data_IF_437507917485
#
_entry.id   IF_437507917485
#
_cell.length_a   1.000
_cell.length_b   1.000
_cell.length_c   1.000
_cell.angle_alpha   90.00
_cell.angle_beta   90.00
_cell.angle_gamma   90.00
#
_symmetry.space_group_name_H-M   'P 1'
#
loop_
_entity.id
_entity.type
_entity.pdbx_description
1 polymer ?
#
# COMPACT_ATOMS: atom_id res chain seq x y z
N UNK A 1 4.33 -29.68 -50.61
CA UNK A 1 3.39 -30.04 -49.21
C UNK A 1 4.87 -29.55 -48.15
N UNK A 2 4.69 -28.03 -47.88
CA UNK A 2 5.37 -27.52 -47.33
C UNK A 2 3.87 -27.29 -45.84
N UNK A 3 4.54 -28.11 -44.90
CA UNK A 3 3.36 -28.13 -43.50
C UNK A 3 3.80 -26.74 -42.94
N UNK A 4 2.59 -25.63 -43.01
CA UNK A 4 2.58 -24.36 -42.48
C UNK A 4 2.16 -24.81 -40.91
N UNK A 5 4.06 -25.18 -40.20
CA UNK A 5 3.31 -25.08 -38.67
C UNK A 5 4.12 -23.57 -38.00
N UNK A 6 3.18 -22.64 -38.24
CA UNK A 6 3.32 -21.81 -37.33
C UNK A 6 3.21 -21.41 -36.20
N UNK A 7 4.13 -21.80 -35.51
CA UNK A 7 4.32 -21.95 -34.02
C UNK A 7 3.09 -20.32 -33.69
N UNK A 8 2.16 -20.75 -33.26
CA UNK A 8 0.93 -19.74 -32.69
C UNK A 8 1.86 -18.89 -31.56
N UNK A 9 2.03 -17.58 -31.80
CA UNK A 9 2.61 -16.79 -30.30
C UNK A 9 1.39 -16.87 -29.37
N UNK A 10 2.04 -17.42 -28.31
CA UNK A 10 0.95 -17.29 -26.84
C UNK A 10 1.21 -15.98 -26.77
N UNK A 11 -0.17 -15.47 -26.59
CA UNK A 11 -0.14 -14.47 -25.55
C UNK A 11 0.05 -14.20 -23.77
N UNK A 12 1.09 -13.28 -23.20
CA UNK A 12 1.00 -13.31 -21.77
C UNK A 12 -0.12 -13.82 -21.25
N UNK A 13 -1.55 -13.52 -21.60
CA UNK A 13 -2.65 -14.09 -20.78
C UNK A 13 -3.24 -15.86 -21.02
N UNK A 14 -2.27 -16.43 -22.19
CA UNK A 14 -3.11 -17.56 -22.50
C UNK A 14 -1.87 -18.27 -21.50
N UNK A 15 -0.78 -18.28 -21.24
CA UNK A 15 0.41 -18.87 -20.71
C UNK A 15 0.34 -18.39 -19.31
N UNK A 16 -0.51 -17.48 -18.61
CA UNK A 16 -1.27 -16.96 -17.05
C UNK A 16 -2.14 -18.36 -17.04
N UNK A 17 -3.35 -18.60 -18.07
CA UNK A 17 -4.44 -18.75 -17.85
C UNK A 17 -3.72 -20.62 -17.68
N UNK A 18 -3.02 -21.55 -18.55
CA UNK A 18 -2.68 -22.20 -18.12
C UNK A 18 -1.89 -22.92 -17.05
N UNK A 19 -0.92 -22.07 -16.81
CA UNK A 19 -0.34 -22.35 -15.77
C UNK A 19 -1.40 -22.27 -14.34
N UNK A 20 -2.10 -21.33 -14.37
CA UNK A 20 -3.10 -21.33 -13.22
C UNK A 20 -3.72 -22.53 -13.15
N UNK A 21 -4.50 -22.83 -14.01
CA UNK A 21 -4.82 -24.17 -14.20
C UNK A 21 -4.31 -25.55 -13.69
N UNK A 22 -3.13 -25.63 -14.34
CA UNK A 22 -2.07 -26.87 -13.35
C UNK A 22 -1.89 -26.32 -11.69
N UNK A 23 -1.98 -24.58 -11.38
CA UNK A 23 -1.95 -24.90 -9.85
C UNK A 23 -3.21 -24.58 -9.42
N UNK A 24 -4.37 -25.14 -10.14
CA UNK A 24 -5.53 -25.10 -9.42
C UNK A 24 -5.66 -26.60 -9.36
N UNK A 25 -5.15 -27.70 -10.39
CA UNK A 25 -5.13 -28.64 -9.81
C UNK A 25 -4.58 -29.27 -8.60
N UNK A 26 -3.49 -28.62 -8.29
CA UNK A 26 -2.39 -29.28 -7.70
C UNK A 26 -2.86 -28.44 -6.05
N UNK A 27 -3.40 -27.14 -5.84
CA UNK A 27 -3.10 -26.97 -4.45
C UNK A 27 -4.92 -26.33 -4.24
N UNK A 28 -5.83 -26.42 -5.05
CA UNK A 28 -7.19 -26.28 -4.70
C UNK A 28 -8.34 -27.75 -5.20
N UNK A 29 -7.98 -28.49 -4.13
CA UNK A 29 -8.86 -29.59 -4.54
C UNK A 29 -10.27 -29.71 -3.95
N UNK A 30 -11.11 -30.14 -5.18
CA UNK A 30 -12.40 -29.91 -5.83
C UNK A 30 -12.42 -29.00 -7.09
N UNK A 31 -11.43 -28.48 -6.89
CA UNK A 31 -11.58 -27.28 -8.63
C UNK A 31 -11.74 -28.14 -10.26
N UNK A 32 -12.22 -27.67 -11.36
CA UNK A 32 -12.78 -27.94 -12.07
C UNK A 32 -11.69 -27.74 -13.51
N UNK A 33 -10.81 -26.65 -12.95
CA UNK A 33 -10.00 -25.49 -13.60
C UNK A 33 -9.70 -23.82 -13.43
N UNK A 34 -9.31 -23.16 -14.53
CA UNK A 34 -10.03 -21.59 -13.84
C UNK A 34 -10.87 -21.31 -15.00
N UNK A 35 -11.18 -19.71 -15.14
CA UNK A 35 -11.55 -18.82 -16.50
C UNK A 35 -11.67 -18.13 -15.76
N UNK A 36 -11.69 -16.84 -16.99
CA UNK A 36 -11.99 -15.18 -17.13
C UNK A 36 -10.39 -14.80 -16.47
N UNK A 37 -9.50 -15.23 -16.85
CA UNK A 37 -8.23 -14.60 -16.48
C UNK A 37 -7.75 -13.44 -16.98
N UNK A 38 -7.61 -12.88 -16.60
CA UNK A 38 -7.53 -10.86 -16.55
C UNK A 38 -6.43 -10.38 -15.97
N UNK A 39 -5.38 -9.65 -17.11
CA UNK A 39 -4.86 -8.94 -16.32
C UNK A 39 -5.54 -7.19 -15.92
N UNK A 40 -5.27 -6.93 -14.59
CA UNK A 40 -6.05 -5.90 -13.98
C UNK A 40 -4.25 -4.47 -13.99
N UNK A 41 -5.56 -3.33 -14.68
CA UNK A 41 -4.03 -2.83 -14.88
C UNK A 41 -3.85 -1.65 -13.81
N UNK A 42 -4.26 -2.17 -12.55
CA UNK A 42 -3.65 -1.27 -11.04
C UNK A 42 -2.54 -1.90 -10.60
N UNK A 43 -1.76 -1.44 -10.17
CA UNK A 43 -0.30 -1.96 -9.92
C UNK A 43 0.94 -1.78 -10.36
N UNK A 44 2.19 -0.18 -10.10
CA UNK A 44 2.89 0.20 -10.60
C UNK A 44 4.06 -0.94 -10.48
N UNK A 45 4.38 -1.61 -10.12
CA UNK A 45 5.29 -2.55 -9.96
C UNK A 45 5.10 -3.49 -9.41
N UNK A 46 4.13 -4.42 -9.62
CA UNK A 46 3.41 -5.76 -9.92
C UNK A 46 2.88 -6.18 -11.05
N UNK A 47 2.76 -7.42 -11.44
CA UNK A 47 1.37 -8.17 -12.10
C UNK A 47 0.05 -8.47 -11.22
N UNK A 48 -1.03 -7.99 -11.79
CA UNK A 48 -2.16 -8.46 -11.06
C UNK A 48 -2.76 -9.38 -12.38
N UNK A 49 -3.38 -10.28 -11.61
CA UNK A 49 -4.06 -11.24 -12.66
C UNK A 49 -5.82 -11.41 -11.78
N UNK A 50 -6.99 -11.40 -12.23
CA UNK A 50 -7.94 -11.89 -11.59
C UNK A 50 -8.58 -12.77 -12.34
N UNK A 51 -8.96 -14.09 -11.80
CA UNK A 51 -9.55 -15.31 -12.31
C UNK A 51 -10.34 -16.02 -11.58
N UNK A 52 -11.28 -16.85 -11.92
CA UNK A 52 -12.26 -17.40 -11.27
C UNK A 52 -11.82 -19.03 -11.50
N UNK A 53 -11.96 -19.94 -10.06
CA UNK A 53 -11.48 -21.23 -9.44
C UNK A 53 -12.58 -21.56 -10.05
N UNK A 54 -12.81 -22.76 -10.72
CA UNK A 54 -14.57 -23.21 -11.29
C UNK A 54 -15.08 -24.53 -10.08
N UNK A 55 -15.50 -24.47 -9.52
CA UNK A 55 -16.05 -25.64 -8.33
C UNK A 55 -17.44 -25.78 -8.81
N UNK A 56 -17.51 -26.94 -8.27
CA UNK A 56 -19.11 -27.66 -7.97
C UNK A 56 -19.89 -27.12 -7.18
N UNK A 57 -19.44 -26.63 -5.81
CA UNK A 57 -20.38 -25.99 -4.60
C UNK A 57 -20.21 -24.26 -5.70
N UNK A 58 -19.88 -23.61 -6.36
CA UNK A 58 -19.75 -22.10 -7.00
C UNK A 58 -18.40 -21.64 -6.90
N UNK A 59 -18.38 -20.98 -8.13
CA UNK A 59 -16.83 -20.19 -8.84
C UNK A 59 -16.18 -19.25 -7.53
N UNK A 60 -15.25 -19.34 -7.59
CA UNK A 60 -14.26 -18.60 -6.32
C UNK A 60 -13.34 -17.24 -7.45
N UNK A 61 -13.87 -16.02 -7.12
CA UNK A 61 -12.98 -14.88 -8.09
C UNK A 61 -11.11 -15.11 -6.94
N UNK A 62 -10.35 -15.13 -7.18
CA UNK A 62 -9.18 -15.12 -6.94
C UNK A 62 -8.31 -14.22 -7.57
N UNK A 63 -7.57 -13.73 -7.29
CA UNK A 63 -6.15 -12.56 -7.75
C UNK A 63 -5.26 -13.57 -7.25
N UNK A 64 -4.26 -12.86 -8.58
CA UNK A 64 -2.80 -13.95 -8.79
C UNK A 64 -1.48 -12.15 -8.49
N UNK A 65 -1.14 -11.93 -7.42
CA UNK A 65 -0.52 -11.52 -7.49
C UNK A 65 1.61 -11.84 -7.57
N UNK A 66 1.84 -10.95 -8.54
CA UNK A 66 3.47 -11.90 -9.03
C UNK A 66 4.37 -10.60 -9.26
N UNK A 67 5.45 -11.10 -9.60
CA UNK A 67 6.64 -9.81 -9.82
C UNK A 67 6.33 -9.64 -11.54
N UNK A 68 6.91 -9.09 -12.31
CA UNK A 68 6.54 -8.87 -13.88
C UNK A 68 7.30 -9.80 -14.21
N UNK A 69 6.27 -10.54 -15.48
CA UNK A 69 6.71 -11.05 -16.12
C UNK A 69 6.73 -13.04 -15.56
N UNK A 70 6.45 -12.81 -13.92
CA UNK A 70 7.25 -13.89 -13.33
C UNK A 70 8.53 -14.15 -13.10
N UNK A 71 9.56 -12.81 -13.14
CA UNK A 71 10.72 -12.69 -13.14
C UNK A 71 11.21 -13.07 -11.32
N UNK A 72 12.08 -13.85 -11.44
CA UNK A 72 12.69 -13.77 -9.62
C UNK A 72 13.20 -12.73 -9.79
N UNK A 73 13.08 -11.92 -8.35
CA UNK A 73 13.52 -11.39 -7.85
C UNK A 73 14.51 -11.14 -6.55
N UNK A 74 15.72 -10.91 -6.31
CA UNK A 74 16.64 -10.85 -5.04
C UNK A 74 16.61 -9.76 -4.47
N UNK A 75 16.03 -9.63 -3.01
CA UNK A 75 16.25 -8.92 -2.32
C UNK A 75 16.69 -8.32 -1.16
N UNK A 76 17.63 -7.26 -1.43
CA UNK A 76 18.80 -7.19 -0.36
C UNK A 76 18.40 -6.09 0.54
N UNK A 77 19.49 -6.35 1.57
CA UNK A 77 19.24 -5.20 2.96
C UNK A 77 19.07 -3.95 2.47
N UNK A 78 19.23 -3.17 1.60
CA UNK A 78 19.11 -2.12 0.79
C UNK A 78 17.73 -1.81 0.45
N UNK A 79 16.91 -3.22 -0.52
CA UNK A 79 15.90 -2.89 -0.46
C UNK A 79 14.56 -2.40 -0.16
N UNK A 80 13.97 -1.03 -0.21
CA UNK A 80 13.14 -0.60 0.46
C UNK A 80 11.72 -1.21 0.32
N UNK A 81 11.22 -2.58 -0.28
CA UNK A 81 10.28 -3.41 -0.18
C UNK A 81 10.59 -4.35 0.10
N UNK A 82 9.53 -5.02 0.92
CA UNK A 82 9.63 -6.70 1.56
C UNK A 82 9.44 -7.71 -0.03
N UNK A 83 9.98 -8.39 0.00
CA UNK A 83 9.45 -10.04 -1.13
C UNK A 83 8.01 -9.98 -0.60
N UNK A 84 7.32 -10.74 -2.27
CA UNK A 84 5.51 -11.07 -2.08
C UNK A 84 5.54 -12.10 -1.24
N UNK A 85 6.82 -13.73 -0.84
CA UNK A 85 6.60 -14.68 -0.44
C UNK A 85 6.52 -13.62 1.42
N UNK A 86 7.10 -12.53 1.72
CA UNK A 86 7.39 -12.15 3.02
C UNK A 86 5.79 -11.14 3.02
N UNK A 87 5.38 -10.37 2.06
CA UNK A 87 3.78 -9.77 2.19
C UNK A 87 2.50 -10.73 2.16
N UNK A 88 2.99 -12.49 1.66
CA UNK A 88 1.84 -12.98 1.85
C UNK A 88 1.99 -13.43 3.14
N UNK A 89 2.81 -14.24 3.91
CA UNK A 89 2.87 -14.15 5.89
C UNK A 89 2.41 -12.76 6.21
N UNK A 90 2.88 -11.64 6.11
CA UNK A 90 2.41 -10.29 6.42
C UNK A 90 0.64 -10.52 6.48
N UNK A 91 0.24 -10.58 5.25
CA UNK A 91 -1.39 -10.91 5.03
C UNK A 91 -1.96 -11.34 5.87
N UNK A 92 -1.22 -13.15 5.84
CA UNK A 92 -2.31 -14.43 6.29
C UNK A 92 -2.18 -13.27 8.29
N UNK A 93 -0.93 -12.72 8.68
CA UNK A 93 -0.86 -12.79 10.11
C UNK A 93 -2.05 -11.53 10.17
N UNK A 94 -2.55 -10.67 9.71
CA UNK A 94 -3.33 -9.52 9.17
C UNK A 94 -4.68 -9.76 9.29
N UNK A 95 -5.24 -11.00 8.58
CA UNK A 95 -6.11 -11.77 8.25
C UNK A 95 -6.44 -12.81 9.33
N UNK A 96 -5.28 -13.32 10.24
CA UNK A 96 -5.63 -14.03 11.04
C UNK A 96 -6.00 -13.13 12.57
N UNK A 97 -5.61 -11.96 12.11
CA UNK A 97 -5.78 -10.83 13.29
C UNK A 97 -6.91 -10.49 13.44
N UNK A 98 -7.97 -11.06 12.23
CA UNK A 98 -9.33 -10.10 12.63
C UNK A 98 -9.18 -8.61 11.75
N UNK A 99 -7.79 -8.18 10.87
CA UNK A 99 -7.86 -6.91 10.72
C UNK A 99 -8.63 -7.39 9.28
N UNK A 100 -9.23 -6.23 8.50
CA UNK A 100 -9.70 -6.69 6.75
C UNK A 100 -8.76 -6.69 5.52
N UNK A 101 -8.85 -7.78 4.86
CA UNK A 101 -7.27 -8.28 4.91
C UNK A 101 -7.92 -9.48 3.64
N UNK A 102 -7.34 -9.39 1.96
CA UNK A 102 -7.79 -10.61 1.41
C UNK A 102 -6.99 -11.82 2.25
N UNK A 103 -7.41 -13.08 2.07
CA UNK A 103 -7.07 -14.60 2.36
C UNK A 103 -5.92 -15.12 1.49
N UNK A 104 -4.68 -14.84 1.87
CA UNK A 104 -4.03 -15.85 1.17
C UNK A 104 -3.90 -17.18 0.45
N UNK A 105 -4.37 -17.47 -0.24
CA UNK A 105 -4.82 -19.31 -0.37
C UNK A 105 -3.76 -20.16 -0.83
N UNK A 106 -2.70 -19.58 -1.72
CA UNK A 106 -1.42 -20.28 -1.77
C UNK A 106 -0.16 -19.07 -1.94
N UNK A 107 1.18 -19.61 -1.60
CA UNK A 107 1.87 -19.11 -2.25
C UNK A 107 2.74 -19.65 -3.08
N UNK A 108 2.74 -19.06 -4.69
CA UNK A 108 3.85 -19.77 -5.67
C UNK A 108 5.01 -20.36 -5.18
N UNK A 109 5.37 -21.28 -5.57
CA UNK A 109 6.46 -22.07 -5.43
C UNK A 109 7.18 -22.28 -7.19
N UNK A 110 8.31 -22.97 -7.17
CA UNK A 110 9.15 -23.08 -8.47
C UNK A 110 8.50 -23.80 -9.79
N UNK A 111 8.18 -24.94 -9.14
CA UNK A 111 7.30 -26.12 -9.88
C UNK A 111 6.01 -25.24 -10.13
N UNK A 112 5.49 -24.50 -9.69
CA UNK A 112 3.64 -23.60 -10.35
C UNK A 112 4.38 -22.53 -11.98
N UNK A 113 5.41 -22.46 -11.88
CA UNK A 113 6.21 -22.13 -13.31
C UNK A 113 5.37 -20.65 -13.83
N UNK A 114 4.88 -19.92 -12.67
CA UNK A 114 4.17 -18.40 -12.46
C UNK A 114 5.24 -17.35 -12.04
N UNK A 115 6.58 -17.93 -11.87
CA UNK A 115 7.94 -16.92 -10.56
C UNK A 115 7.28 -16.21 -9.58
N UNK A 116 7.96 -15.39 -8.93
CA UNK A 116 7.66 -15.26 -7.09
C UNK A 116 6.26 -14.67 -7.40
N UNK A 117 5.36 -14.85 -6.01
CA UNK A 117 4.08 -14.68 -6.35
C UNK A 117 3.13 -15.60 -5.19
N UNK A 118 2.26 -14.81 -4.94
CA UNK A 118 1.19 -15.57 -4.42
C UNK A 118 -0.25 -15.27 -4.08
N UNK A 119 -1.32 -16.35 -4.82
CA UNK A 119 -2.87 -16.40 -4.78
C UNK A 119 -3.54 -15.69 -3.17
N UNK A 120 -4.74 -14.78 -3.61
CA UNK A 120 -5.39 -14.38 -2.31
C UNK A 120 -6.85 -14.21 -3.09
N UNK A 121 -8.11 -14.30 -2.28
CA UNK A 121 -9.21 -14.01 -2.16
C UNK A 121 -9.29 -12.47 -2.91
N UNK A 122 -10.24 -12.76 -3.95
CA UNK A 122 -10.85 -11.21 -4.79
C UNK A 122 -11.66 -10.36 -3.93
N UNK A 123 -11.26 -9.30 -3.08
CA UNK A 123 -12.00 -8.83 -2.71
C UNK A 123 -13.13 -7.58 -3.55
N UNK A 124 -14.65 -7.40 -3.36
CA UNK A 124 -15.04 -6.81 -4.43
C UNK A 124 -15.00 -5.62 -3.32
N UNK A 125 -15.25 -3.95 -4.37
CA UNK A 125 -15.03 -2.71 -3.96
C UNK A 125 -14.37 -1.99 -4.68
N UNK A 126 -14.76 -0.52 -3.99
CA UNK A 126 -13.71 0.75 -5.07
C UNK A 126 -12.44 0.99 -4.17
N UNK A 127 -11.80 0.87 -5.14
CA UNK A 127 -10.35 1.45 -4.87
C UNK A 127 -9.68 2.98 -5.25
N UNK A 128 -10.04 3.57 -6.20
CA UNK A 128 -10.11 4.79 -6.68
C UNK A 128 -10.45 5.89 -5.55
N UNK A 129 -9.22 6.34 -4.92
CA UNK A 129 -9.53 7.55 -3.41
C UNK A 129 -10.53 9.05 -3.82
N UNK A 130 -10.65 9.14 -5.36
CA UNK A 130 -11.20 10.43 -5.68
C UNK A 130 -12.52 10.31 -5.45
N UNK A 131 -13.15 8.64 -6.11
CA UNK A 131 -14.57 8.34 -5.90
C UNK A 131 -14.93 7.92 -3.91
N UNK A 132 -14.31 7.71 -3.35
CA UNK A 132 -14.43 7.07 -2.08
C UNK A 132 -14.85 8.35 -1.60
N UNK A 133 -14.69 9.61 -2.09
CA UNK A 133 -14.54 11.16 -1.94
C UNK A 133 -16.10 11.50 -1.93
N UNK A 134 -15.50 11.31 -3.45
CA UNK A 134 -16.52 12.83 -4.04
C UNK A 134 -18.00 11.53 -4.71
N UNK A 135 -18.19 9.97 -4.77
CA UNK A 135 -19.37 9.54 -5.49
C UNK A 135 -20.16 9.38 -4.15
N UNK A 136 -21.60 9.32 -4.52
CA UNK A 136 -22.69 9.55 -3.40
C UNK A 136 -23.22 8.43 -2.81
N UNK A 137 -22.71 6.84 -3.50
CA UNK A 137 -22.56 5.60 -2.93
C UNK A 137 -21.85 5.75 -1.76
N UNK A 138 -21.00 6.14 -1.56
CA UNK A 138 -20.30 6.34 -0.26
C UNK A 138 -21.05 7.69 0.72
N UNK A 139 -22.05 8.12 1.04
CA UNK A 139 -22.68 9.13 1.23
C UNK A 139 -22.54 9.05 2.93
N UNK A 140 -23.23 7.64 3.25
CA UNK A 140 -23.66 7.16 4.73
C UNK A 140 -22.47 6.62 5.38
N UNK A 141 -21.63 6.25 4.49
CA UNK A 141 -20.63 5.56 4.91
C UNK A 141 -19.18 6.05 5.74
N UNK A 142 -19.03 7.47 4.58
CA UNK A 142 -17.81 8.20 4.43
C UNK A 142 -17.39 8.56 5.83
N UNK A 143 -19.06 9.59 6.66
CA UNK A 143 -18.57 10.02 8.24
C UNK A 143 -17.94 8.88 8.89
N UNK A 144 -18.15 7.52 8.82
CA UNK A 144 -17.51 6.60 9.57
C UNK A 144 -16.18 6.23 8.87
N UNK A 145 -15.69 6.37 7.88
CA UNK A 145 -14.67 5.88 7.78
C UNK A 145 -13.19 6.20 8.13
N UNK A 146 -12.93 7.15 8.88
CA UNK A 146 -12.26 7.74 9.72
C UNK A 146 -11.34 7.15 10.94
N UNK A 147 -12.78 6.90 11.90
CA UNK A 147 -13.20 5.67 12.87
C UNK A 147 -12.74 4.62 12.47
N UNK A 148 -13.12 3.98 11.32
CA UNK A 148 -13.05 2.78 10.57
C UNK A 148 -11.33 2.45 10.90
N UNK A 149 -10.91 3.35 10.07
CA UNK A 149 -8.79 3.09 9.84
C UNK A 149 -8.73 3.07 10.63
N UNK A 150 -9.17 4.49 12.33
CA UNK A 150 -8.18 3.54 13.45
C UNK A 150 -8.44 2.79 13.82
N UNK A 151 -9.44 2.01 14.27
CA UNK A 151 -10.06 0.65 14.37
C UNK A 151 -9.10 -0.38 13.63
N UNK A 152 -9.26 -0.16 12.35
CA UNK A 152 -7.98 -1.07 11.85
C UNK A 152 -6.88 -0.91 12.06
N UNK A 153 -6.38 -0.08 12.07
CA UNK A 153 -4.79 0.21 12.42
C UNK A 153 -4.57 -0.52 13.49
N UNK A 154 -5.59 0.03 14.70
CA UNK A 154 -5.32 -0.76 16.15
C UNK A 154 -5.26 -1.76 16.05
N UNK A 155 -5.80 -2.71 15.62
CA UNK A 155 -5.63 -4.35 15.49
C UNK A 155 -4.74 -4.85 14.82
N UNK A 156 -4.47 -3.88 13.40
CA UNK A 156 -2.77 -4.61 12.76
C UNK A 156 -1.48 -3.97 13.69
N UNK A 157 -1.69 -2.99 14.48
CA UNK A 157 -0.56 -2.83 15.68
C UNK A 157 -0.63 -3.37 16.59
N UNK A 158 -1.88 -4.21 17.11
CA UNK A 158 -2.13 -5.34 17.82
C UNK A 158 -1.17 -6.55 18.03
N UNK A 159 -0.69 -7.10 16.98
CA UNK A 159 -0.43 -7.85 16.24
C UNK A 159 1.26 -8.23 16.93
N UNK A 160 1.37 -9.13 17.60
CA UNK A 160 2.37 -9.50 18.16
C UNK A 160 4.05 -10.05 17.00
N UNK A 161 4.43 -8.57 17.25
CA UNK A 161 5.85 -8.22 16.81
C UNK A 161 7.01 -9.71 16.33
N UNK A 162 7.25 -10.67 17.45
CA UNK A 162 7.31 -11.77 17.48
C UNK A 162 6.57 -13.20 16.23
N UNK A 163 5.45 -12.43 16.17
CA UNK A 163 4.74 -13.46 15.07
C UNK A 163 5.26 -13.17 13.58
N UNK A 164 5.49 -12.25 13.56
CA UNK A 164 5.68 -11.40 12.00
C UNK A 164 6.92 -11.93 11.40
N UNK A 165 6.71 -11.90 10.01
CA UNK A 165 8.38 -13.14 9.07
C UNK A 165 9.20 -11.32 9.94
N UNK A 166 10.79 -12.20 9.13
CA UNK A 166 11.38 -11.56 9.67
C UNK A 166 11.58 -10.05 8.70
N UNK A 167 10.97 -8.62 9.36
CA UNK A 167 10.85 -7.39 8.69
C UNK A 167 12.17 -6.64 9.17
N UNK A 168 12.42 -5.77 8.42
CA UNK A 168 13.20 -4.49 8.78
C UNK A 168 12.33 -3.73 10.40
N UNK A 169 13.38 -3.06 11.21
CA UNK A 169 13.12 -2.24 11.99
C UNK A 169 13.93 -1.07 11.75
N UNK A 170 12.44 -0.13 11.56
CA UNK A 170 12.92 1.58 11.43
C UNK A 170 12.10 2.27 12.23
N UNK A 171 12.25 2.95 12.85
CA UNK A 171 11.99 4.24 13.90
C UNK A 171 11.77 5.95 13.30
N UNK A 172 11.95 6.50 13.79
CA UNK A 172 11.86 8.27 12.68
C UNK A 172 13.42 8.37 12.92
N UNK A 173 14.12 7.51 13.05
CA UNK A 173 16.06 7.83 13.09
C UNK A 173 16.15 7.68 11.65
N UNK A 174 15.79 5.91 11.52
CA UNK A 174 16.33 5.89 10.88
C UNK A 174 15.13 5.70 9.07
N UNK A 175 14.14 6.06 9.19
CA UNK A 175 13.31 6.41 8.02
C UNK A 175 13.87 8.28 7.82
N UNK A 176 13.66 9.08 8.66
CA UNK A 176 14.06 10.46 8.28
C UNK A 176 16.04 10.02 7.30
N UNK A 177 16.81 9.21 7.93
CA UNK A 177 17.90 9.00 7.64
C UNK A 177 18.09 8.83 5.94
N UNK A 178 16.65 7.55 5.83
CA UNK A 178 16.38 6.80 4.41
C UNK A 178 16.03 8.03 3.49
N UNK A 179 15.18 9.02 4.17
CA UNK A 179 14.70 9.74 3.09
C UNK A 179 15.62 11.59 2.43
N UNK A 180 16.38 11.43 4.03
CA UNK A 180 17.47 12.63 3.48
C UNK A 180 18.55 12.14 2.57
N UNK A 181 18.78 10.44 2.25
CA UNK A 181 19.68 10.51 1.44
C UNK A 181 19.18 9.86 0.10
N UNK A 182 17.05 9.60 -0.30
CA UNK A 182 16.62 10.16 -0.88
C UNK A 182 16.56 10.99 -1.85
N UNK A 183 16.36 12.18 -0.99
CA UNK A 183 16.66 13.48 -1.10
C UNK A 183 17.71 14.31 -1.63
N UNK A 184 19.02 14.03 -1.10
CA UNK A 184 20.05 14.54 -1.60
C UNK A 184 20.68 13.80 -3.27
N UNK A 185 20.05 12.43 -3.41
CA UNK A 185 19.89 12.08 -4.45
C UNK A 185 19.22 12.59 -5.63
N UNK A 186 18.26 13.63 -5.36
CA UNK A 186 17.74 14.33 -6.31
C UNK A 186 18.47 15.79 -6.52
N UNK A 187 19.05 15.88 -7.89
CA UNK A 187 19.97 17.30 -8.25
C UNK A 187 19.08 18.47 -8.10
N UNK A 188 18.16 18.18 -7.18
CA UNK A 188 17.48 20.31 -6.66
C UNK A 188 17.08 20.67 -5.46
N UNK A 189 17.99 21.21 -4.82
CA UNK A 189 17.86 21.66 -3.91
C UNK A 189 16.57 22.19 -3.55
N UNK A 190 15.86 22.32 -2.27
CA UNK A 190 14.17 22.87 -2.15
C UNK A 190 14.24 23.17 -0.53
N UNK A 191 14.11 24.35 -0.83
CA UNK A 191 14.15 25.28 0.72
C UNK A 191 13.25 24.82 1.74
N UNK A 192 12.28 24.28 1.23
CA UNK A 192 11.07 23.68 1.90
C UNK A 192 11.32 22.71 2.64
N UNK A 193 11.66 21.74 1.64
CA UNK A 193 12.07 20.27 2.15
C UNK A 193 13.00 20.57 3.31
N UNK A 194 14.26 21.39 3.11
CA UNK A 194 15.70 21.62 3.79
C UNK A 194 14.78 22.12 5.59
N UNK A 195 14.06 23.08 5.20
CA UNK A 195 13.31 23.64 6.38
C UNK A 195 12.66 22.44 6.72
N UNK A 196 11.51 21.31 6.65
CA UNK A 196 11.12 20.05 7.04
C UNK A 196 11.95 19.04 7.83
N UNK A 197 12.92 19.02 6.96
CA UNK A 197 13.99 17.92 7.66
C UNK A 197 14.82 18.58 8.93
N UNK A 198 15.13 20.12 9.01
CA UNK A 198 14.96 20.51 10.43
C UNK A 198 14.30 20.89 11.83
N UNK A 199 13.08 20.80 10.78
CA UNK A 199 11.78 21.04 11.86
C UNK A 199 11.63 19.58 12.72
N UNK A 200 11.89 18.54 11.72
CA UNK A 200 11.59 16.91 12.01
C UNK A 200 13.04 16.61 12.80
N UNK A 201 13.94 16.77 12.67
CA UNK A 201 15.59 17.17 13.89
C UNK A 201 15.15 17.43 14.80
N UNK A 202 14.07 18.64 15.04
CA UNK A 202 14.36 19.66 16.19
C UNK A 202 13.09 18.94 17.03
N UNK A 203 12.41 17.79 16.76
CA UNK A 203 10.91 17.63 17.10
C UNK A 203 11.04 16.05 17.23
N UNK A 204 11.95 15.59 17.10
CA UNK A 204 12.20 13.90 17.20
C UNK A 204 11.29 13.13 18.67
N UNK A 205 10.19 12.49 17.76
CA UNK A 205 9.23 11.88 18.98
C UNK A 205 10.22 10.95 19.98
N UNK A 206 9.65 10.84 21.42
CA UNK A 206 10.38 9.44 21.93
C UNK A 206 10.69 8.28 21.10
N UNK A 207 11.24 7.27 21.52
CA UNK A 207 10.98 6.02 20.89
C UNK A 207 9.95 5.43 21.30
N UNK A 208 8.94 5.13 20.32
CA UNK A 208 7.52 4.24 20.55
C UNK A 208 7.66 3.23 20.84
N UNK A 209 6.98 2.34 21.24
CA UNK A 209 6.80 0.36 21.24
C UNK A 209 6.45 -0.21 20.01
N UNK A 210 7.71 -0.60 19.52
CA UNK A 210 7.46 -1.27 17.83
C UNK A 210 6.38 -1.70 17.84
N UNK A 211 5.77 -1.86 16.71
CA UNK A 211 4.36 -2.67 16.15
C UNK A 211 4.73 -3.02 14.65
N UNK A 212 3.86 -3.79 14.42
CA UNK A 212 4.12 -4.06 13.02
C UNK A 212 3.53 -2.71 12.18
N UNK A 213 3.64 -2.14 11.32
CA UNK A 213 3.48 -0.99 10.43
C UNK A 213 3.06 -1.00 9.31
N UNK A 214 2.38 -0.84 8.57
CA UNK A 214 2.15 -1.38 7.13
C UNK A 214 3.02 -0.36 6.34
N UNK A 215 3.29 1.00 6.56
CA UNK A 215 3.95 1.82 5.85
C UNK A 215 4.03 2.39 4.51
N UNK A 216 2.23 2.14 4.16
CA UNK A 216 1.51 2.60 3.38
C UNK A 216 0.20 2.75 3.43
N UNK A 217 -0.20 2.82 4.45
CA UNK A 217 -1.63 2.92 5.04
C UNK A 217 -2.50 3.90 4.39
N UNK A 218 -3.14 3.81 3.45
CA UNK A 218 -3.58 5.11 2.42
C UNK A 218 -4.84 5.00 1.42
N UNK A 219 -5.92 6.12 1.40
CA UNK A 219 -6.87 6.13 0.56
C UNK A 219 -5.97 5.49 -1.19
N UNK A 220 -6.71 4.47 -1.57
CA UNK A 220 -5.75 4.02 -2.82
C UNK A 220 -5.19 2.89 -2.22
N UNK A 221 -4.78 2.49 -0.87
CA UNK A 221 -4.76 1.13 -0.64
C UNK A 221 -5.68 0.16 0.03
N UNK A 222 -6.87 0.98 0.22
CA UNK A 222 -8.04 0.02 0.71
C UNK A 222 -9.23 0.06 -0.17
N UNK A 223 -9.41 -1.18 0.11
CA UNK A 223 -10.76 -1.88 -0.68
C UNK A 223 -12.39 -1.12 0.33
N UNK A 224 -13.06 -0.35 -0.50
CA UNK A 224 -14.59 0.27 0.09
C UNK A 224 -16.21 -0.34 -0.41
N UNK A 225 -16.57 -0.55 0.88
CA UNK A 225 -18.23 -0.83 -0.13
C UNK A 225 -18.84 0.48 0.59
N UNK A 226 -20.39 0.29 0.47
CA UNK A 226 -21.43 1.13 1.55
C UNK A 226 -21.21 0.36 3.06
N UNK A 227 -20.60 -0.16 3.35
CA UNK A 227 -20.18 -0.61 4.98
C UNK A 227 -18.97 -0.07 5.32
N UNK A 228 -18.12 0.12 4.48
CA UNK A 228 -16.85 0.96 5.02
C UNK A 228 -15.87 0.32 4.59
N UNK A 229 -14.47 0.23 4.82
CA UNK A 229 -12.84 -0.62 4.26
C UNK A 229 -13.26 -1.77 4.70
N UNK A 230 -12.92 -2.53 3.64
CA UNK A 230 -13.72 -4.05 3.82
C UNK A 230 -12.14 -4.94 3.58
N UNK A 231 -11.40 -4.42 2.85
CA UNK A 231 -9.22 -4.88 2.98
C UNK A 231 -8.72 -3.67 3.08
N UNK A 232 -7.47 -4.22 3.45
CA UNK A 232 -6.03 -3.05 3.48
C UNK A 232 -5.36 -4.51 2.60
N UNK A 233 -4.98 -3.44 1.65
CA UNK A 233 -3.87 -4.01 0.47
C UNK A 233 -2.85 -3.29 0.32
N UNK A 234 -1.60 -4.26 -0.41
CA UNK A 234 -0.30 -3.83 -0.87
C UNK A 234 0.59 -3.24 0.51
N UNK A 235 1.19 -4.43 1.24
CA UNK A 235 2.14 -4.64 2.01
C UNK A 235 3.66 -4.73 1.95
N UNK A 236 4.36 -4.14 0.82
CA UNK A 236 4.80 -4.38 0.55
C UNK A 236 6.13 -3.10 1.32
N UNK A 237 5.80 -2.23 2.14
CA UNK A 237 6.78 -1.27 3.13
C UNK A 237 6.54 -2.07 4.36
N UNK A 238 5.51 -3.20 4.51
CA UNK A 238 5.41 -3.46 5.85
C UNK A 238 7.29 -3.62 6.93
N UNK A 239 6.89 -2.95 7.90
CA UNK A 239 8.41 -2.99 8.79
C UNK A 239 7.57 -3.19 10.75
N UNK A 240 8.32 -3.30 11.13
CA UNK A 240 8.55 -3.03 12.65
C UNK A 240 8.85 -1.66 12.65
N UNK A 241 8.14 -1.02 13.79
CA UNK A 241 8.09 0.91 13.83
C UNK A 241 7.19 1.35 14.71
N UNK A 242 7.49 2.42 14.56
CA UNK A 242 6.17 3.43 15.56
C UNK A 242 5.25 3.26 14.66
N UNK A 243 3.89 3.24 15.41
CA UNK A 243 2.59 2.93 14.34
C UNK A 243 1.84 3.97 14.43
N UNK A 244 2.32 5.45 14.87
CA UNK A 244 1.91 6.71 13.85
C UNK A 244 2.68 6.63 13.11
N UNK A 245 3.02 6.07 12.47
CA UNK A 245 3.57 6.67 11.08
C UNK A 245 2.73 6.37 10.27
N UNK A 246 1.73 5.46 10.27
CA UNK A 246 0.68 4.85 9.74
C UNK A 246 -0.83 5.99 9.62
N UNK A 247 -1.06 6.44 11.13
CA UNK A 247 -1.78 7.54 11.62
C UNK A 247 -1.11 8.71 11.00
N UNK A 248 -0.21 9.46 10.80
CA UNK A 248 0.00 10.10 10.03
C UNK A 248 0.06 10.53 8.39
N UNK A 249 0.54 8.56 8.11
CA UNK A 249 0.40 8.83 5.92
C UNK A 249 -1.05 9.21 5.76
N UNK A 250 -1.69 8.19 6.48
CA UNK A 250 -3.17 8.18 6.09
C UNK A 250 -3.92 10.10 6.31
N UNK A 251 -2.96 10.66 6.73
CA UNK A 251 -3.40 12.17 7.02
C UNK A 251 -2.71 12.75 6.08
N UNK A 252 -1.67 12.67 5.20
CA UNK A 252 -0.89 13.36 4.11
C UNK A 252 -2.02 13.54 3.40
N UNK A 253 -2.09 15.01 2.55
CA UNK A 253 -2.60 15.98 1.93
C UNK A 253 -3.02 15.19 0.14
N UNK A 254 -1.73 14.87 0.05
CA UNK A 254 -1.70 14.00 -1.37
C UNK A 254 -2.69 12.77 -1.16
N UNK A 255 -3.03 12.08 -0.08
CA UNK A 255 -4.49 11.00 -0.01
C UNK A 255 -5.74 11.65 0.15
N UNK A 256 -5.93 13.44 -0.02
CA UNK A 256 -7.29 13.71 0.49
C UNK A 256 -8.15 14.21 -0.59
N UNK A 257 -7.56 13.78 -2.27
CA UNK A 257 -8.25 14.00 -3.30
C UNK A 257 -9.09 15.16 -3.20
N UNK A 258 -8.71 16.26 -3.13
CA UNK A 258 -9.05 17.45 -2.97
C UNK A 258 -10.22 18.23 -1.93
N UNK A 259 -10.34 17.18 -0.61
CA UNK A 259 -11.11 17.18 0.28
C UNK A 259 -9.70 18.00 1.40
N UNK A 260 -9.58 19.01 1.27
CA UNK A 260 -8.35 19.35 1.86
C UNK A 260 -8.69 19.74 4.03
N UNK A 261 -10.44 20.03 3.84
CA UNK A 261 -10.69 20.53 5.08
C UNK A 261 -11.12 18.61 5.64
N UNK A 262 -10.72 17.25 4.92
CA UNK A 262 -10.76 16.29 5.39
C UNK A 262 -9.58 15.38 5.56
N UNK A 263 -9.13 15.94 6.49
CA UNK A 263 -7.37 15.49 6.98
C UNK A 263 -7.23 14.07 6.75
N UNK A 264 -7.82 12.68 6.50
CA UNK A 264 -7.92 11.73 7.03
C UNK A 264 -8.55 11.20 5.60
N UNK A 265 -7.41 11.03 4.96
CA UNK A 265 -7.85 10.63 3.07
C UNK A 265 -8.69 10.98 2.39
N UNK A 266 -9.26 12.39 2.96
CA UNK A 266 -10.18 13.08 1.98
C UNK A 266 -11.69 12.68 2.80
N UNK A 267 -11.95 12.04 3.96
CA UNK A 267 -13.31 11.50 4.40
C UNK A 267 -13.34 11.56 5.71
N UNK A 268 -12.69 12.02 7.00
CA UNK A 268 -12.56 12.18 7.93
C UNK A 268 -11.63 13.23 8.47
N UNK A 269 -12.50 13.68 10.25
CA UNK A 269 -11.07 14.37 10.97
C UNK A 269 -10.07 13.13 11.76
N UNK A 270 -9.14 14.08 12.15
CA UNK A 270 -7.96 13.09 12.80
C UNK A 270 -8.21 12.47 13.88
N UNK A 271 -9.33 13.39 14.78
CA UNK A 271 -9.89 13.10 15.82
C UNK A 271 -10.88 11.83 15.68
N UNK A 272 -11.68 11.62 14.80
CA UNK A 272 -11.88 10.58 14.51
C UNK A 272 -11.47 8.90 14.07
N UNK A 273 -10.17 9.55 13.69
CA UNK A 273 -8.79 8.73 13.39
C UNK A 273 -8.17 7.94 14.68
N UNK A 274 -8.01 9.14 15.55
CA UNK A 274 -7.31 8.68 16.78
C UNK A 274 -8.52 8.26 17.66
N UNK A 275 -9.66 8.75 18.21
CA UNK A 275 -10.87 7.74 18.89
C UNK A 275 -10.91 6.49 18.68
N UNK A 276 -10.96 6.64 16.99
CA UNK A 276 -11.09 5.13 16.70
C UNK A 276 -10.01 3.98 16.64
N UNK A 277 -8.57 4.91 16.90
CA UNK A 277 -7.89 3.79 17.30
C UNK A 277 -7.97 3.50 18.72
N UNK A 278 -7.80 4.39 19.80
CA UNK A 278 -7.89 4.13 21.21
C UNK A 278 -8.72 3.54 21.94
N UNK A 279 -9.69 3.45 20.95
CA UNK A 279 -10.81 2.64 21.57
C UNK A 279 -10.99 0.80 21.05
N UNK A 280 -10.16 1.30 19.96
CA UNK A 280 -10.07 -0.57 19.81
C UNK A 280 -8.91 -1.17 19.92
N UNK A 281 -8.36 -0.47 21.37
CA UNK A 281 -6.87 -1.15 21.85
C UNK A 281 -5.95 -0.59 21.19
N UNK A 282 -5.55 0.44 20.69
CA UNK A 282 -4.07 1.48 20.49
C UNK A 282 -3.89 1.61 21.88
N UNK A 283 -2.45 2.47 21.25
CA UNK A 283 -1.62 3.09 22.59
C UNK A 283 -2.14 4.41 22.09
N UNK A 284 -2.37 4.91 23.20
CA UNK A 284 -2.76 6.55 23.37
C UNK A 284 -1.58 7.52 22.21
N UNK A 285 -3.18 8.22 21.68
CA UNK A 285 -2.27 8.94 20.68
C UNK A 285 -1.58 10.87 21.14
N UNK A 286 -0.49 10.55 21.31
CA UNK A 286 -0.03 11.76 21.20
C UNK A 286 -0.29 12.98 20.10
N UNK A 287 -0.92 13.83 19.87
CA UNK A 287 -1.58 14.88 18.69
C UNK A 287 -0.01 15.24 18.30
N UNK A 288 1.33 15.77 19.29
CA UNK A 288 2.32 16.38 18.33
C UNK A 288 3.22 15.12 17.75
N UNK A 289 3.15 13.93 18.22
CA UNK A 289 4.03 12.69 17.43
C UNK A 289 3.14 12.15 16.00
N UNK A 290 1.36 12.70 16.05
CA UNK A 290 0.63 12.32 15.11
C UNK A 290 0.78 13.06 14.17
N UNK A 291 1.48 14.57 14.65
CA UNK A 291 1.57 15.78 13.80
C UNK A 291 3.09 15.79 12.98
N UNK A 292 3.77 15.18 13.58
CA UNK A 292 5.08 14.67 13.54
C UNK A 292 5.21 14.18 12.06
N UNK A 293 4.49 12.86 12.07
CA UNK A 293 4.63 11.60 11.04
C UNK A 293 3.66 12.11 10.27
N UNK A 294 2.80 13.12 10.24
CA UNK A 294 1.96 13.48 9.22
C UNK A 294 2.76 14.80 8.40
N UNK A 295 3.63 15.56 8.80
CA UNK A 295 4.79 16.34 8.00
C UNK A 295 5.66 15.82 7.38
N UNK A 296 6.18 14.55 8.05
CA UNK A 296 7.16 13.42 7.31
C UNK A 296 6.31 13.15 6.17
N UNK A 297 5.62 12.55 6.60
CA UNK A 297 4.31 11.76 4.97
C UNK A 297 4.49 12.82 4.02
N UNK A 298 4.05 14.18 4.46
CA UNK A 298 4.21 15.14 3.01
C UNK A 298 5.50 15.63 2.70
N UNK A 299 6.46 15.20 3.72
CA UNK A 299 8.26 14.99 3.01
C UNK A 299 8.05 14.08 2.08
N UNK A 300 7.90 13.03 2.72
CA UNK A 300 8.60 11.97 1.65
C UNK A 300 7.67 11.67 0.71
N UNK A 301 6.35 12.12 0.35
CA UNK A 301 5.53 11.85 -1.13
C UNK A 301 6.41 13.23 -1.89
N UNK A 302 6.57 14.46 -1.12
CA UNK A 302 7.56 15.02 -2.28
C UNK A 302 9.03 14.95 -2.40
N UNK A 303 9.60 14.15 -1.86
CA UNK A 303 10.70 13.29 -2.05
C UNK A 303 10.76 12.70 -3.22
N UNK A 304 9.71 12.21 -2.87
CA UNK A 304 9.06 10.39 -4.33
C UNK A 304 8.90 11.22 -5.41
N UNK A 305 8.15 12.54 -5.37
CA UNK A 305 7.82 12.87 -6.75
C UNK A 305 8.81 13.42 -7.13
N UNK A 306 9.89 14.29 -6.14
CA UNK A 306 10.89 14.56 -7.41
C UNK A 306 11.87 13.63 -7.81
N UNK A 307 12.03 12.42 -7.28
CA UNK A 307 12.60 11.54 -7.77
C UNK A 307 12.59 10.91 -8.63
N UNK A 308 11.13 11.12 -9.00
CA UNK A 308 10.51 10.65 -10.57
C UNK A 308 11.02 11.80 -11.93
N UNK A 309 11.45 12.97 -11.44
CA UNK A 309 12.02 13.51 -12.54
C UNK A 309 13.15 13.12 -13.85
N UNK A 310 14.16 12.42 -13.26
CA UNK A 310 14.98 11.98 -14.26
C UNK A 310 14.47 10.62 -15.30
N UNK A 311 13.34 10.04 -14.63
CA UNK A 311 12.57 8.99 -15.37
C UNK A 311 11.86 9.74 -16.44
N UNK A 312 11.43 10.62 -16.07
CA UNK A 312 10.49 11.66 -17.28
C UNK A 312 10.99 12.19 -18.40
N UNK A 313 12.45 12.62 -17.39
CA UNK A 313 13.31 13.19 -18.81
C UNK A 313 14.15 12.33 -19.33
N UNK A 314 13.90 11.12 -19.44
CA UNK A 314 14.85 9.97 -19.89
C UNK A 314 13.77 9.23 -21.12
N UNK A 315 12.39 10.01 -20.97
CA UNK A 315 10.93 9.65 -21.94
C UNK A 315 10.44 8.43 -21.44
N UNK A 316 11.24 7.67 -20.24
CA UNK A 316 10.85 6.41 -20.06
C UNK A 316 9.33 6.28 -19.82
N UNK A 317 8.76 7.40 -19.07
CA UNK A 317 7.17 7.66 -18.66
C UNK A 317 6.98 8.98 -18.79
N UNK A 318 5.32 9.41 -19.30
CA UNK A 318 4.93 10.69 -18.75
C UNK A 318 4.03 11.16 -17.70
N UNK A 319 4.04 9.86 -17.41
CA UNK A 319 2.99 9.24 -16.39
C UNK A 319 4.15 10.35 -14.64
N UNK A 320 4.98 10.00 -14.67
CA UNK A 320 5.94 10.18 -13.70
C UNK A 320 6.07 11.61 -13.72
N UNK A 321 6.10 12.20 -15.06
CA UNK A 321 6.10 13.82 -15.19
C UNK A 321 5.07 14.44 -14.69
N UNK A 322 3.87 13.69 -14.82
CA UNK A 322 2.80 14.50 -14.22
C UNK A 322 2.70 14.24 -12.52
N UNK A 323 3.26 13.30 -12.23
CA UNK A 323 3.36 13.52 -10.95
C UNK A 323 4.45 13.87 -9.71
N UNK A 324 5.81 14.14 -10.97
CA UNK A 324 6.53 14.66 -10.27
C UNK A 324 6.60 16.24 -10.27
N UNK A 325 5.52 16.79 -11.38
CA UNK A 325 5.26 17.93 -10.76
C UNK A 325 4.95 18.41 -9.13
N UNK A 326 4.21 17.10 -8.90
CA UNK A 326 3.59 17.68 -7.49
C UNK A 326 4.40 17.85 -6.24
N UNK A 327 5.87 17.54 -6.55
CA UNK A 327 6.80 18.44 -5.66
C UNK A 327 6.97 19.60 -4.77
N UNK A 328 6.22 20.65 -6.16
CA UNK A 328 5.88 21.95 -5.57
C UNK A 328 4.65 22.14 -4.61
N UNK A 329 3.28 21.32 -5.27
CA UNK A 329 2.32 20.97 -4.03
C UNK A 329 2.42 20.69 -2.77
N UNK A 330 3.24 19.90 -2.29
CA UNK A 330 3.95 19.58 -1.35
C UNK A 330 5.26 20.50 -0.50
N UNK A 331 5.25 21.71 -1.09
CA UNK A 331 6.12 22.91 -0.50
C UNK A 331 4.83 23.64 0.27
N UNK A 332 3.95 23.31 -0.53
CA UNK A 332 2.69 24.56 0.21
C UNK A 332 2.09 23.87 1.38
N UNK A 333 2.03 22.52 1.43
CA UNK A 333 1.20 21.78 2.47
C UNK A 333 2.43 21.49 3.29
N UNK A 334 3.56 21.59 3.62
CA UNK A 334 5.01 21.53 4.26
C UNK A 334 4.42 23.18 5.15
N UNK A 335 4.49 23.76 4.11
CA UNK A 335 4.58 25.23 4.93
C UNK A 335 3.31 25.22 5.66
N UNK A 336 2.49 24.66 5.50
CA UNK A 336 0.96 24.86 6.03
C UNK A 336 0.74 24.09 7.57
N UNK A 337 1.75 23.05 7.33
CA UNK A 337 2.17 22.07 8.71
C UNK A 337 3.15 23.00 9.76
N UNK A 338 4.35 23.53 9.06
CA UNK A 338 4.96 24.20 9.63
C UNK A 338 4.58 25.30 10.79
N UNK A 339 3.77 26.31 9.70
CA UNK A 339 3.13 27.00 10.43
C UNK A 339 1.89 27.01 11.40
N UNK A 340 1.42 25.81 11.81
CA UNK A 340 0.06 25.45 12.58
C UNK A 340 -0.65 25.19 12.25
N UNK A 341 -1.18 26.05 10.79
CA UNK A 341 -2.26 25.81 10.46
C UNK A 341 -3.08 24.43 9.64
N UNK A 342 -2.39 24.06 9.38
CA UNK A 342 -2.31 22.46 9.02
C UNK A 342 -3.01 21.37 10.19
N UNK A 343 -3.08 21.88 11.49
CA UNK A 343 -3.11 21.19 12.64
C UNK A 343 -4.24 21.58 13.42
N UNK A 344 -5.15 22.59 12.79
CA UNK A 344 -6.57 22.98 13.03
C UNK A 344 -7.47 21.91 11.99
#
# INVERSE_FOLDING_TARGET
MASDDAAQIRTPGEIVAERLAVVAQRHFPGSSGVANVTRLTAGATQEIWRFELLRADGDQSLILRRTPGGAIVERTETSTSIGLETEAEVLRLVYAAGAPAPEVRHVLTPEDGLGQGFIMTFVAGETLGGRIVRDPRFAEVRPKLARQCGEILARIHAIPTEHAPPLKHAGAVELIAQLQGAYQATEWPRPVFDLAFRWLGERMPPPARPRLVHGDFRNGNLIFDETGVVAVLDWELAHIGDPMADLGWICTNCWRFGAVDKPVGGFGQREDLWEGYEAAGGDPVNRAHALFWELFGSLRWGVMCAGMIPTFRAGESVERGVIARRASENEIDLMRLLDGKGAA
#
